data_IF_211524777761
#
_entry.id   IF_211524777761
#
_cell.length_a   1.000
_cell.length_b   1.000
_cell.length_c   1.000
_cell.angle_alpha   90.00
_cell.angle_beta   90.00
_cell.angle_gamma   90.00
#
_symmetry.space_group_name_H-M   'P 1'
#
loop_
_entity.id
_entity.type
_entity.pdbx_description
1 polymer ?
#
# COMPACT_ATOMS: atom_id res chain seq x y z
N UNK A 1 -12.82 15.79 -20.16
CA UNK A 1 -12.57 16.50 -18.91
C UNK A 1 -11.43 15.53 -18.03
N UNK A 2 -11.37 14.35 -18.67
CA UNK A 2 -10.90 13.19 -17.98
C UNK A 2 -9.69 13.37 -17.38
N UNK A 3 -8.47 14.53 -17.94
CA UNK A 3 -7.79 13.71 -17.19
C UNK A 3 -6.74 14.46 -16.03
N UNK A 4 -7.76 15.85 -15.35
CA UNK A 4 -7.21 16.31 -14.09
C UNK A 4 -7.93 15.27 -13.17
N UNK A 5 -9.01 14.62 -13.40
CA UNK A 5 -9.25 13.71 -12.14
C UNK A 5 -8.71 12.43 -12.25
N UNK A 6 -8.13 11.80 -13.34
CA UNK A 6 -6.72 10.55 -13.50
C UNK A 6 -5.22 11.03 -12.52
N UNK A 7 -5.21 12.34 -12.30
CA UNK A 7 -3.49 13.22 -11.85
C UNK A 7 -4.11 13.10 -10.94
N UNK A 8 -5.38 13.56 -10.06
CA UNK A 8 -5.54 14.09 -8.38
C UNK A 8 -5.97 12.70 -7.76
N UNK A 9 -6.44 11.18 -8.80
CA UNK A 9 -6.74 9.99 -8.11
C UNK A 9 -4.97 9.47 -7.58
N UNK A 10 -4.16 9.60 -8.61
CA UNK A 10 -2.78 8.92 -8.58
C UNK A 10 -2.24 9.18 -7.48
N UNK A 11 -2.23 11.17 -7.06
CA UNK A 11 -1.16 11.62 -6.46
C UNK A 11 -2.30 11.33 -5.32
N UNK A 12 -3.59 11.26 -5.05
CA UNK A 12 -4.02 10.78 -3.70
C UNK A 12 -3.75 9.24 -3.32
N UNK A 13 -3.54 8.35 -4.23
CA UNK A 13 -3.25 7.28 -3.91
C UNK A 13 -1.56 6.85 -3.55
N UNK A 14 -1.03 7.50 -4.04
CA UNK A 14 0.54 7.74 -4.09
C UNK A 14 0.42 8.43 -2.26
N UNK A 15 0.04 9.38 -1.82
CA UNK A 15 -0.46 9.99 -0.49
C UNK A 15 -0.42 9.52 0.32
N UNK A 16 -1.80 8.03 -0.23
CA UNK A 16 -2.66 7.42 1.07
C UNK A 16 -1.17 6.54 0.86
N UNK A 17 -0.74 5.61 0.14
CA UNK A 17 0.44 5.06 0.27
C UNK A 17 1.59 5.39 1.13
N UNK A 18 2.41 6.66 0.75
CA UNK A 18 3.33 6.76 1.99
C UNK A 18 2.29 7.16 3.26
N UNK A 19 1.56 7.79 3.72
CA UNK A 19 1.23 7.99 4.62
C UNK A 19 0.71 6.41 5.60
N UNK A 20 0.50 5.12 4.74
CA UNK A 20 0.57 4.27 5.39
C UNK A 20 1.91 3.35 5.29
N UNK A 21 2.73 3.69 5.30
CA UNK A 21 4.31 3.46 4.91
C UNK A 21 5.19 4.17 6.63
N UNK A 22 4.04 5.03 6.02
CA UNK A 22 4.76 6.38 7.87
C UNK A 22 4.71 5.64 8.68
N UNK A 23 2.76 5.73 8.85
CA UNK A 23 2.10 4.82 9.55
C UNK A 23 3.05 3.92 10.60
N UNK A 24 3.13 3.07 8.71
CA UNK A 24 3.42 1.43 9.71
C UNK A 24 5.02 1.55 10.51
N UNK A 25 6.03 2.39 10.29
CA UNK A 25 7.25 2.91 10.59
C UNK A 25 6.45 3.44 12.24
N UNK A 26 6.14 4.37 11.84
CA UNK A 26 5.90 5.10 13.58
C UNK A 26 5.71 3.98 13.98
N UNK A 27 4.71 2.89 14.13
CA UNK A 27 4.17 1.93 14.82
C UNK A 27 5.83 1.75 15.32
N UNK A 28 6.31 1.11 14.70
CA UNK A 28 7.36 0.13 14.39
C UNK A 28 8.36 1.44 15.82
N UNK A 29 8.36 2.55 15.47
CA UNK A 29 9.22 2.98 16.41
C UNK A 29 8.83 3.61 17.25
N UNK A 30 7.52 3.80 17.81
CA UNK A 30 6.36 3.40 19.22
C UNK A 30 7.02 2.23 20.06
N UNK A 31 6.72 0.88 19.19
CA UNK A 31 7.01 -0.28 19.65
C UNK A 31 8.66 -0.61 20.32
N UNK A 32 9.74 0.13 20.04
CA UNK A 32 11.09 0.20 20.03
C UNK A 32 11.66 1.00 20.51
N UNK A 33 11.17 2.27 20.93
CA UNK A 33 11.24 3.29 22.22
C UNK A 33 10.41 3.18 23.15
N UNK A 34 9.11 2.57 23.52
CA UNK A 34 8.12 3.08 24.15
C UNK A 34 7.90 1.58 25.13
N UNK A 35 8.12 0.55 24.44
CA UNK A 35 8.13 -0.54 24.77
C UNK A 35 8.75 -2.00 24.79
N UNK A 36 10.05 -1.57 24.52
CA UNK A 36 11.29 -2.49 24.92
C UNK A 36 11.97 -1.80 26.16
N UNK A 37 11.84 -2.16 27.55
CA UNK A 37 12.19 -2.00 28.67
C UNK A 37 13.22 -3.00 28.88
N UNK A 38 14.36 -2.89 28.71
CA UNK A 38 15.52 -3.83 28.87
C UNK A 38 16.25 -3.51 29.87
N UNK A 39 15.75 -4.66 31.15
CA UNK A 39 15.99 -4.36 32.12
C UNK A 39 17.22 -5.65 32.24
N UNK A 40 18.86 -5.40 32.40
CA UNK A 40 19.65 -6.16 33.11
C UNK A 40 19.65 -6.35 34.15
N UNK A 41 18.92 -7.62 34.49
CA UNK A 41 19.03 -8.01 35.55
C UNK A 41 20.50 -9.35 35.76
N UNK A 42 21.66 -8.89 36.05
CA UNK A 42 22.51 -9.77 36.23
C UNK A 42 23.20 -9.62 37.36
N UNK A 43 23.78 -10.66 37.89
CA UNK A 43 24.20 -11.48 39.31
C UNK A 43 24.87 -12.63 39.24
N UNK A 44 25.68 -12.84 38.33
CA UNK A 44 26.51 -13.71 37.95
C UNK A 44 26.69 -13.80 36.73
N UNK A 45 27.57 -15.13 36.33
CA UNK A 45 28.12 -15.62 34.78
C UNK A 45 27.28 -15.74 34.09
N UNK A 46 25.27 -15.30 34.62
CA UNK A 46 24.45 -16.15 33.40
C UNK A 46 23.84 -15.07 33.60
N UNK A 47 23.73 -13.81 32.48
CA UNK A 47 23.47 -12.66 31.90
C UNK A 47 21.74 -13.74 31.64
N UNK A 48 20.84 -12.85 32.33
CA UNK A 48 19.39 -13.65 31.94
C UNK A 48 18.93 -12.23 31.18
N UNK A 49 19.05 -11.44 30.03
CA UNK A 49 18.32 -10.36 29.07
C UNK A 49 16.55 -11.12 29.19
N UNK A 50 15.83 -10.25 30.22
CA UNK A 50 14.53 -10.50 30.15
C UNK A 50 13.82 -9.20 29.43
N UNK A 51 13.32 -9.30 28.09
CA UNK A 51 12.69 -8.29 27.68
C UNK A 51 11.28 -7.86 28.02
N UNK A 52 10.49 -6.77 28.28
CA UNK A 52 9.59 -6.68 28.93
C UNK A 52 8.99 -5.88 27.87
N UNK A 53 7.80 -6.35 27.66
CA UNK A 53 6.80 -6.02 26.47
C UNK A 53 5.81 -5.26 27.32
N UNK A 54 5.55 -3.96 27.11
CA UNK A 54 4.75 -3.24 28.11
C UNK A 54 2.98 -3.20 27.65
N UNK A 55 2.90 -3.88 26.32
CA UNK A 55 1.64 -3.90 25.82
C UNK A 55 1.01 -4.86 26.15
N UNK A 56 1.10 -6.24 27.63
CA UNK A 56 0.90 -7.11 28.22
C UNK A 56 0.62 -6.73 29.85
N UNK A 57 -0.37 -7.40 30.21
CA UNK A 57 -0.32 -7.93 31.29
C UNK A 57 1.06 -8.66 32.14
N UNK A 58 1.15 -9.68 31.86
CA UNK A 58 2.33 -10.23 31.92
C UNK A 58 3.92 -9.88 31.15
N UNK A 59 4.75 -9.52 32.38
CA UNK A 59 5.63 -8.80 31.60
C UNK A 59 7.02 -10.12 31.39
N UNK A 60 6.22 -11.45 31.12
CA UNK A 60 6.77 -12.37 30.43
C UNK A 60 6.71 -12.72 29.47
N UNK A 61 5.21 -12.44 29.22
CA UNK A 61 5.03 -12.57 27.49
C UNK A 61 4.84 -11.96 26.67
N UNK A 62 5.94 -12.13 25.65
CA UNK A 62 6.90 -11.43 24.81
C UNK A 62 6.10 -11.51 23.31
N UNK A 63 4.89 -12.38 23.35
CA UNK A 63 4.26 -12.67 22.07
C UNK A 63 3.58 -11.51 21.48
N UNK A 64 2.78 -10.34 22.28
CA UNK A 64 2.21 -8.96 21.74
C UNK A 64 3.19 -8.62 21.12
N UNK A 65 4.26 -7.79 21.64
CA UNK A 65 5.31 -7.41 20.80
C UNK A 65 5.99 -7.90 19.07
N UNK A 66 6.17 -9.38 19.70
CA UNK A 66 6.45 -9.64 18.32
C UNK A 66 5.12 -9.97 17.54
N UNK A 67 4.31 -10.15 18.00
CA UNK A 67 3.42 -10.31 17.10
C UNK A 67 2.93 -8.65 16.11
N UNK A 68 3.37 -7.33 17.07
CA UNK A 68 3.20 -6.00 16.66
C UNK A 68 4.12 -6.44 15.47
N UNK A 69 5.44 -6.56 15.54
CA UNK A 69 6.56 -6.53 14.65
C UNK A 69 6.26 -7.50 13.49
N UNK A 70 5.78 -9.09 13.48
CA UNK A 70 5.20 -9.36 12.70
C UNK A 70 3.97 -8.62 11.63
N UNK A 71 3.47 -8.38 12.12
CA UNK A 71 2.38 -7.33 11.79
C UNK A 71 2.90 -6.20 10.75
N UNK A 72 3.62 -5.48 10.95
CA UNK A 72 4.09 -4.43 10.51
C UNK A 72 4.99 -4.84 9.41
N UNK A 73 5.94 -5.73 9.61
CA UNK A 73 6.88 -6.39 8.86
C UNK A 73 6.14 -6.62 7.37
N UNK A 74 4.96 -8.32 7.92
CA UNK A 74 3.95 -8.29 6.78
C UNK A 74 3.98 -7.45 6.19
N UNK A 75 3.16 -6.03 6.51
CA UNK A 75 2.46 -5.30 5.86
C UNK A 75 3.72 -4.45 5.10
N UNK A 76 4.55 -4.65 4.87
CA UNK A 76 5.76 -3.46 4.27
C UNK A 76 5.72 -4.39 3.32
N UNK A 77 6.02 -5.86 3.75
CA UNK A 77 6.53 -6.74 2.34
C UNK A 77 5.06 -7.12 1.16
N UNK A 78 4.29 -7.05 2.01
CA UNK A 78 3.46 -7.20 0.91
C UNK A 78 2.94 -5.58 0.14
N UNK A 79 3.47 -4.88 0.70
CA UNK A 79 3.55 -3.33 -0.08
C UNK A 79 4.67 -3.18 -0.86
N UNK A 80 5.41 -3.91 -1.00
CA UNK A 80 6.59 -4.17 -1.59
C UNK A 80 6.21 -5.31 -3.11
N UNK A 81 5.85 -5.89 -2.79
CA UNK A 81 5.22 -7.05 -3.37
C UNK A 81 4.17 -6.14 -4.41
N UNK A 82 3.11 -5.89 -3.89
CA UNK A 82 2.25 -4.96 -4.44
C UNK A 82 2.73 -4.14 -5.77
N UNK A 83 3.59 -3.15 -5.49
CA UNK A 83 4.85 -2.27 -5.89
C UNK A 83 4.97 -2.94 -7.59
N UNK A 84 5.40 -4.16 -6.88
CA UNK A 84 6.41 -5.20 -7.99
C UNK A 84 5.19 -5.19 -8.82
N UNK A 85 4.08 -5.85 -8.14
CA UNK A 85 2.65 -6.73 -9.12
C UNK A 85 2.41 -5.60 -10.30
N UNK A 86 2.67 -4.32 -9.94
CA UNK A 86 2.13 -3.21 -10.58
C UNK A 86 2.89 -2.72 -11.69
N UNK A 87 4.22 -2.61 -11.14
CA UNK A 87 5.30 -2.78 -12.40
C UNK A 87 5.29 -4.03 -13.62
N UNK A 88 4.69 -4.75 -13.21
CA UNK A 88 5.05 -6.13 -13.74
C UNK A 88 3.69 -5.89 -14.39
N UNK A 89 2.77 -5.69 -14.10
CA UNK A 89 0.94 -5.60 -14.45
C UNK A 89 0.70 -4.01 -15.28
N UNK A 90 1.62 -3.53 -15.68
CA UNK A 90 1.85 -2.38 -16.45
C UNK A 90 1.45 -2.49 -17.66
N UNK A 91 1.33 -4.19 -18.76
CA UNK A 91 0.72 -4.07 -19.69
C UNK A 91 -0.07 -5.00 -19.95
N UNK A 92 -0.98 -5.29 -18.96
CA UNK A 92 -2.28 -6.36 -18.77
C UNK A 92 -3.68 -5.28 -19.32
N UNK A 93 -4.25 -5.10 -19.66
CA UNK A 93 -5.11 -4.16 -20.06
C UNK A 93 -6.46 -4.32 -19.03
N UNK A 94 -6.33 -3.60 -17.63
CA UNK A 94 -7.44 -3.49 -16.86
C UNK A 94 -7.45 -4.73 -15.88
N UNK A 95 -6.53 -5.53 -15.67
CA UNK A 95 -5.88 -6.77 -14.76
C UNK A 95 -6.26 -5.51 -13.37
N UNK A 96 -4.72 -4.64 -13.69
CA UNK A 96 -4.22 -4.02 -12.53
C UNK A 96 -5.44 -3.31 -11.31
N UNK A 97 -6.18 -3.08 -11.57
CA UNK A 97 -7.26 -2.44 -10.91
C UNK A 97 -7.85 -3.53 -9.69
N UNK A 98 -8.10 -4.52 -10.56
CA UNK A 98 -8.91 -5.28 -9.38
C UNK A 98 -8.26 -6.05 -8.88
N UNK A 99 -6.28 -6.41 -9.13
CA UNK A 99 -5.79 -6.51 -8.08
C UNK A 99 -5.39 -5.72 -7.02
N UNK A 100 -5.08 -4.56 -7.32
CA UNK A 100 -5.30 -3.43 -6.69
C UNK A 100 -6.60 -3.66 -5.64
N UNK A 101 -7.65 -3.66 -6.30
CA UNK A 101 -8.81 -3.84 -5.09
C UNK A 101 -8.54 -4.85 -3.78
N UNK A 102 -8.13 -6.46 -4.47
CA UNK A 102 -8.09 -7.08 -3.65
C UNK A 102 -7.06 -7.21 -2.82
N UNK A 103 -5.91 -6.46 -3.69
CA UNK A 103 -4.99 -6.37 -2.35
C UNK A 103 -5.00 -5.17 -1.36
N UNK A 104 -5.48 -4.49 -1.27
CA UNK A 104 -6.31 -3.09 0.03
C UNK A 104 -7.56 -3.78 0.34
N UNK A 105 -8.14 -4.71 -0.06
CA UNK A 105 -9.61 -5.52 1.01
C UNK A 105 -8.11 -6.32 1.90
N UNK A 106 -7.64 -6.86 1.47
CA UNK A 106 -6.97 -8.19 2.14
C UNK A 106 -6.14 -7.29 3.16
N UNK A 107 -5.21 -6.29 2.75
CA UNK A 107 -4.85 -4.88 3.61
C UNK A 107 -5.62 -4.75 4.89
N UNK A 108 -6.87 -3.92 4.66
CA UNK A 108 -7.93 -3.43 5.04
C UNK A 108 -8.35 -4.63 5.94
N UNK A 109 -8.66 -5.62 5.74
CA UNK A 109 -9.18 -7.41 6.38
C UNK A 109 -7.90 -7.31 7.67
N UNK A 110 -6.38 -7.26 7.50
CA UNK A 110 -5.66 -7.50 7.96
C UNK A 110 -5.37 -6.40 8.89
N UNK A 111 -5.59 -5.38 8.75
CA UNK A 111 -5.34 -4.24 9.75
C UNK A 111 -6.36 -4.06 10.62
N UNK A 112 -7.82 -4.21 10.39
CA UNK A 112 -9.02 -4.43 11.22
C UNK A 112 -8.65 -5.60 12.32
N UNK A 113 -8.36 -6.93 11.78
CA UNK A 113 -7.70 -8.28 12.76
C UNK A 113 -6.80 -7.22 13.59
N UNK A 114 -5.34 -7.09 13.26
CA UNK A 114 -4.89 -5.96 14.04
C UNK A 114 -5.26 -5.36 15.03
N UNK A 115 -5.97 -4.22 14.70
CA UNK A 115 -6.83 -3.35 15.42
C UNK A 115 -7.58 -3.68 16.71
N UNK A 116 -8.68 -5.00 16.35
CA UNK A 116 -9.22 -5.89 17.06
C UNK A 116 -8.26 -6.21 18.71
N UNK A 117 -7.27 -6.72 18.50
CA UNK A 117 -5.94 -7.46 18.81
C UNK A 117 -5.50 -6.46 19.75
N UNK A 118 -4.83 -5.11 19.44
CA UNK A 118 -4.54 -4.44 20.05
C UNK A 118 -5.48 -3.75 20.57
N UNK A 119 -6.73 -3.38 20.81
CA UNK A 119 -7.89 -2.72 21.22
C UNK A 119 -7.89 -3.78 22.69
N UNK A 120 -8.17 -4.80 22.73
CA UNK A 120 -8.22 -6.19 23.83
C UNK A 120 -6.93 -5.70 24.17
N UNK A 121 -5.84 -5.84 24.08
CA UNK A 121 -4.44 -5.92 24.65
C UNK A 121 -4.71 -4.79 25.71
N UNK A 122 -4.82 -3.08 25.00
CA UNK A 122 -5.08 -2.18 25.37
C UNK A 122 -6.37 -2.42 26.51
N UNK A 123 -7.37 -2.72 26.97
CA UNK A 123 -8.64 -2.94 27.70
C UNK A 123 -8.29 -4.21 28.73
N UNK A 124 -7.18 -4.87 28.39
CA UNK A 124 -7.14 -5.95 29.40
C UNK A 124 -6.11 -5.41 30.13
N UNK A 125 -5.37 -4.74 29.95
CA UNK A 125 -4.06 -3.66 30.16
C UNK A 125 -4.52 -2.60 31.35
N UNK A 126 -5.53 -2.32 31.16
CA UNK A 126 -6.50 -1.22 31.72
C UNK A 126 -7.46 -1.75 33.08
N UNK A 127 -7.97 -2.73 32.95
CA UNK A 127 -8.74 -3.48 33.60
C UNK A 127 -7.69 -3.90 35.01
N UNK A 128 -6.43 -4.68 34.77
CA UNK A 128 -6.32 -4.90 35.46
C UNK A 128 -5.81 -3.30 37.09
N UNK A 129 -6.53 -3.61 37.73
CA UNK A 129 -6.64 -2.55 38.91
C UNK A 129 -5.12 -3.66 39.46
N UNK A 130 -4.07 -2.60 39.56
CA UNK A 130 -2.54 -3.44 39.86
C UNK A 130 -2.67 -3.65 41.43
N UNK A 131 -1.76 -5.04 41.40
CA UNK A 131 -1.46 -5.77 42.65
C UNK A 131 -1.54 -4.79 43.90
N UNK A 132 -1.21 -2.99 43.47
CA UNK A 132 -1.50 -2.72 45.01
C UNK A 132 -2.25 -1.76 44.53
N UNK A 133 -3.66 -1.82 44.29
CA UNK A 133 -4.82 -1.40 44.02
C UNK A 133 -4.49 0.02 42.86
N UNK A 134 -2.94 0.56 42.73
CA UNK A 134 -2.71 1.66 41.72
C UNK A 134 -3.23 1.57 40.53
N UNK A 135 -3.50 2.06 39.39
CA UNK A 135 -3.59 1.78 38.13
C UNK A 135 -2.51 1.66 37.84
N UNK A 136 -1.70 1.12 36.95
CA UNK A 136 -0.78 1.79 36.07
C UNK A 136 -0.48 2.86 35.61
N UNK A 137 0.19 3.75 35.87
CA UNK A 137 -0.30 5.25 35.20
C UNK A 137 -0.74 5.11 33.51
N UNK A 138 -1.63 5.24 33.03
CA UNK A 138 -2.11 5.86 31.74
C UNK A 138 -1.55 6.51 31.04
N UNK A 139 -0.44 5.57 30.17
CA UNK A 139 0.46 6.44 29.45
C UNK A 139 -0.39 6.56 28.30
N UNK A 140 -0.39 8.08 27.42
CA UNK A 140 -1.54 8.37 26.58
C UNK A 140 -0.97 7.41 25.34
N UNK A 141 0.13 6.70 25.05
CA UNK A 141 0.83 5.75 24.04
C UNK A 141 -0.08 4.19 24.25
N UNK A 142 -0.38 4.22 24.73
CA UNK A 142 -1.27 2.78 24.98
C UNK A 142 -2.24 3.12 24.25
N UNK A 143 -3.18 4.35 24.26
CA UNK A 143 -4.15 4.37 23.78
C UNK A 143 -3.79 4.48 21.83
N UNK A 144 -3.01 4.85 21.81
CA UNK A 144 -2.37 5.94 20.77
C UNK A 144 -2.58 4.53 19.26
N UNK A 145 -1.75 3.35 20.15
CA UNK A 145 -1.72 2.18 19.58
C UNK A 145 -3.31 1.57 18.39
N UNK A 146 -3.93 1.38 19.36
CA UNK A 146 -5.13 0.95 18.66
C UNK A 146 -5.74 2.25 17.70
N UNK A 147 -5.80 3.75 17.88
CA UNK A 147 -6.40 4.61 17.01
C UNK A 147 -5.74 4.80 16.16
N UNK A 148 -4.21 4.36 15.92
CA UNK A 148 -3.56 4.58 14.67
C UNK A 148 -3.85 3.44 13.62
N UNK A 149 -3.75 2.15 14.31
CA UNK A 149 -4.33 0.82 13.37
C UNK A 149 -5.42 0.56 12.37
N UNK A 150 -7.04 1.45 13.49
CA UNK A 150 -8.35 1.87 13.41
C UNK A 150 -7.95 3.22 12.48
N UNK A 151 -7.16 3.66 12.11
CA UNK A 151 -7.37 5.19 11.23
C UNK A 151 -6.69 4.03 10.28
N UNK A 152 -4.92 3.53 9.99
CA UNK A 152 -4.70 2.61 9.05
C UNK A 152 -5.95 1.97 8.23
N UNK A 153 -6.63 1.29 8.93
CA UNK A 153 -8.11 0.72 8.31
C UNK A 153 -8.93 1.24 7.86
N UNK A 154 -9.47 2.23 8.21
CA UNK A 154 -10.30 2.93 7.44
C UNK A 154 -9.57 3.68 6.17
N UNK A 155 -8.31 4.10 6.05
CA UNK A 155 -7.04 4.46 5.12
C UNK A 155 -7.66 3.05 3.97
N UNK A 156 -7.41 2.38 4.50
CA UNK A 156 -6.87 0.76 3.44
C UNK A 156 -8.50 0.95 2.71
N UNK A 157 -9.38 1.36 3.54
CA UNK A 157 -11.04 0.67 3.30
C UNK A 157 -11.22 1.86 1.68
N UNK A 158 -11.01 2.97 2.30
CA UNK A 158 -11.38 4.13 1.24
C UNK A 158 -10.29 3.72 0.36
N UNK A 159 -8.90 3.30 0.05
CA UNK A 159 -8.39 2.98 -0.99
C UNK A 159 -8.94 2.00 -2.21
N UNK A 160 -9.53 1.01 -0.54
CA UNK A 160 -10.46 0.00 -1.72
C UNK A 160 -12.03 0.28 -2.30
N UNK A 161 -11.89 1.33 -1.94
CA UNK A 161 -13.03 1.98 -2.09
C UNK A 161 -13.15 2.62 -3.77
N UNK A 162 -11.91 3.56 -3.82
CA UNK A 162 -11.77 4.18 -4.63
C UNK A 162 -11.25 3.36 -6.01
N UNK A 163 -10.10 2.10 -5.91
CA UNK A 163 -9.77 1.16 -7.08
C UNK A 163 -10.90 0.25 -7.47
N UNK A 164 -12.01 0.28 -6.88
CA UNK A 164 -13.36 -0.59 -7.20
C UNK A 164 -14.19 0.70 -8.05
N UNK A 165 -14.22 1.72 -7.61
CA UNK A 165 -14.95 2.24 -8.69
C UNK A 165 -14.10 2.74 -9.88
N UNK A 166 -13.01 2.91 -9.97
CA UNK A 166 -11.85 2.61 -11.10
C UNK A 166 -12.46 1.40 -12.24
N UNK A 167 -12.22 0.01 -11.57
CA UNK A 167 -12.07 -1.32 -12.13
C UNK A 167 -14.10 -1.51 -12.86
N UNK A 168 -14.99 -0.48 -11.86
CA UNK A 168 -16.18 -0.99 -12.61
C UNK A 168 -16.27 -0.13 -13.86
N UNK A 169 -15.53 1.18 -13.91
CA UNK A 169 -16.19 1.79 -15.09
C UNK A 169 -14.86 1.49 -15.79
N UNK A 170 -13.49 0.71 -15.82
CA UNK A 170 -13.11 0.20 -16.73
C UNK A 170 -13.76 -1.39 -17.38
N UNK A 171 -14.39 -1.80 -16.69
CA UNK A 171 -14.77 -2.65 -17.52
C UNK A 171 -16.32 -2.09 -17.72
N UNK A 172 -16.50 -1.31 -17.52
CA UNK A 172 -18.29 -0.54 -18.37
C UNK A 172 -17.32 -0.14 -19.83
N UNK A 173 -16.33 0.56 -19.79
CA UNK A 173 -15.48 0.97 -21.26
C UNK A 173 -15.05 0.01 -22.05
N UNK A 174 -14.51 -1.24 -21.40
CA UNK A 174 -13.70 -1.98 -22.36
C UNK A 174 -14.78 -3.50 -23.14
N UNK A 175 -16.03 -3.41 -21.75
CA UNK A 175 -16.89 -4.52 -22.52
C UNK A 175 -18.28 -3.88 -22.96
N UNK A 176 -18.27 -2.49 -23.31
CA UNK A 176 -19.60 -2.18 -23.98
C UNK A 176 -18.71 -1.74 -25.24
N UNK A 177 -17.35 -1.42 -25.31
CA UNK A 177 -16.73 -1.21 -26.70
C UNK A 177 -16.65 -1.96 -28.04
N UNK A 178 -17.67 -2.83 -27.77
CA UNK A 178 -18.78 -3.78 -29.04
C UNK A 178 -19.74 -2.46 -29.61
N UNK A 179 -18.87 -2.74 -30.71
CA UNK A 179 -19.89 -1.42 -31.99
C UNK A 179 -19.84 -0.47 -32.08
N UNK A 180 -18.68 0.06 -32.06
CA UNK A 180 -18.77 1.55 -32.85
C UNK A 180 -18.22 1.26 -34.17
N UNK A 181 -17.51 0.19 -34.98
CA UNK A 181 -16.93 -0.48 -35.74
C UNK A 181 -18.15 0.33 -37.30
N UNK A 182 -19.27 0.93 -36.87
CA UNK A 182 -20.09 1.20 -38.14
C UNK A 182 -20.32 2.86 -38.37
N UNK A 183 -20.02 3.94 -37.45
CA UNK A 183 -19.91 5.16 -37.83
C UNK A 183 -18.49 5.92 -38.54
N UNK A 184 -17.41 5.00 -39.10
CA UNK A 184 -15.96 5.31 -39.56
C UNK A 184 -16.73 5.33 -40.94
N UNK A 185 -17.62 4.67 -42.05
CA UNK A 185 -17.70 4.75 -43.13
C UNK A 185 -18.40 5.64 -43.41
N UNK A 186 -19.27 6.83 -42.97
CA UNK A 186 -19.94 8.27 -43.60
C UNK A 186 -18.90 9.15 -43.57
N UNK A 187 -18.18 9.30 -42.73
CA UNK A 187 -17.37 10.52 -42.88
C UNK A 187 -16.12 10.09 -43.63
N UNK A 188 -15.79 9.14 -44.50
CA UNK A 188 -14.59 9.22 -45.33
C UNK A 188 -15.29 8.94 -46.76
N UNK A 189 -16.26 9.60 -47.02
CA UNK A 189 -16.58 9.59 -48.38
C UNK A 189 -16.35 10.80 -48.81
N UNK A 190 -16.81 11.94 -47.97
CA UNK A 190 -16.31 13.32 -48.36
C UNK A 190 -15.28 13.91 -48.22
N UNK A 191 -14.26 13.32 -47.24
CA UNK A 191 -12.64 13.64 -47.44
C UNK A 191 -12.03 13.26 -48.52
N UNK A 192 -12.53 12.64 -49.12
CA UNK A 192 -11.48 12.05 -50.33
C UNK A 192 -11.89 13.21 -51.55
N UNK A 193 -11.98 14.02 -51.47
CA UNK A 193 -12.22 15.11 -52.85
C UNK A 193 -11.19 16.82 -52.21
N UNK A 194 -10.26 16.48 -51.23
CA UNK A 194 -9.39 17.64 -51.08
C UNK A 194 -8.29 17.47 -50.28
N UNK A 195 -7.11 15.99 -50.72
CA UNK A 195 -5.89 16.07 -50.55
C UNK A 195 -4.93 16.55 -51.91
N UNK A 196 -4.45 17.85 -51.74
CA UNK A 196 -3.51 18.50 -52.79
C UNK A 196 -2.29 17.13 -52.94
N UNK A 197 -1.60 17.13 -53.98
CA UNK A 197 -0.97 15.71 -54.83
C UNK A 197 0.65 16.47 -53.60
N UNK A 198 0.69 15.38 -52.90
CA UNK A 198 2.37 15.34 -51.94
C UNK A 198 3.54 15.35 -52.97
N UNK A 199 4.43 16.47 -52.95
CA UNK A 199 5.43 16.60 -53.59
C UNK A 199 6.14 15.45 -53.90
N UNK A 200 6.84 14.48 -54.61
CA UNK A 200 7.47 13.46 -54.65
C UNK A 200 8.61 13.88 -53.78
N UNK A 201 9.00 12.50 -52.26
CA UNK A 201 9.92 12.58 -51.82
C UNK A 201 11.15 12.13 -52.70
N UNK A 202 11.96 12.50 -53.42
CA UNK A 202 13.50 11.89 -53.45
C UNK A 202 13.91 11.11 -52.11
N UNK A 203 14.68 10.11 -52.00
CA UNK A 203 15.33 9.39 -51.36
C UNK A 203 16.83 9.67 -51.61
N UNK A 204 17.36 10.59 -50.37
CA UNK A 204 18.56 11.18 -50.73
C UNK A 204 19.67 9.82 -51.38
N UNK A 205 20.46 10.24 -51.98
CA UNK A 205 21.11 9.43 -52.46
C UNK A 205 22.55 9.48 -51.80
N UNK A 206 22.86 8.43 -50.70
CA UNK A 206 24.26 8.60 -50.46
C UNK A 206 24.49 8.24 -48.91
N UNK A 207 24.32 6.88 -48.51
CA UNK A 207 24.66 6.35 -47.20
C UNK A 207 25.36 5.00 -47.57
N UNK A 208 26.78 5.22 -47.77
CA UNK A 208 27.58 3.95 -47.74
C UNK A 208 27.48 2.62 -46.72
N UNK A 209 27.20 1.62 -46.71
CA UNK A 209 27.42 0.38 -45.54
C UNK A 209 29.11 0.24 -45.57
N UNK A 210 30.08 1.45 -45.13
CA UNK A 210 30.93 0.99 -44.39
C UNK A 210 31.28 1.53 -43.55
N UNK A 211 31.88 1.18 -41.77
CA UNK A 211 32.65 1.27 -41.30
C UNK A 211 31.59 1.63 -39.79
N UNK A 212 31.24 0.15 -38.99
CA UNK A 212 32.55 0.05 -38.31
C UNK A 212 32.33 -1.28 -37.22
N UNK A 213 33.13 -2.43 -37.51
CA UNK A 213 33.19 -3.38 -36.69
C UNK A 213 33.96 -2.68 -34.94
N UNK A 214 33.47 -3.57 -34.12
CA UNK A 214 34.46 -3.30 -32.93
C UNK A 214 33.90 -2.50 -31.76
N UNK A 215 33.75 -2.79 -30.93
CA UNK A 215 33.93 -3.14 -29.27
C UNK A 215 32.90 -3.96 -28.71
N UNK A 216 34.02 -4.66 -28.35
CA UNK A 216 33.60 -5.65 -26.66
C UNK A 216 32.55 -6.47 -26.37
#
# INVERSE_FOLDING_TARGET
MGCCTTICKNLFLGFVGLCKVGLSIAIIIIVAIHLQDYKFSGSGTNTTLTGSCLLSKDFTNQDYCNYAYAVCGISMCVSLAASLFLCITCNACGCGSWVEFILYLCQCAWWVIAACVFSRAAADANDVVGLNGQGLPQENWRTSVPVISWVISVLAFLAAIISLADAIKCCRDCCCSGDDSDKGKKEKKDKKAKTPPQPAYEPPKGQDPAVRANAV
#
